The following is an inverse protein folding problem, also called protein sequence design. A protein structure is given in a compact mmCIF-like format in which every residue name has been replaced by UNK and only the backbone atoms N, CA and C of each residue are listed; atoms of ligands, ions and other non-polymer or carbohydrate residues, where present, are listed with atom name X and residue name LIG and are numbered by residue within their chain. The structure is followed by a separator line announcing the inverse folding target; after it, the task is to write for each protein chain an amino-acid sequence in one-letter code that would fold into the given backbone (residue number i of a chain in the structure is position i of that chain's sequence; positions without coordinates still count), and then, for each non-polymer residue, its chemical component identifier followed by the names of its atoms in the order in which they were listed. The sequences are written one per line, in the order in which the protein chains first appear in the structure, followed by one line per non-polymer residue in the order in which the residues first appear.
data_IF_855504116677
#
_entry.id   IF_855504116677
#
_cell.length_a   1.000
_cell.length_b   1.000
_cell.length_c   1.000
_cell.angle_alpha   90.00
_cell.angle_beta   90.00
_cell.angle_gamma   90.00
#
_symmetry.space_group_name_H-M   'P 1'
#
loop_
_entity.id
_entity.type
_entity.pdbx_description
1 polymer ?
#
# COMPACT_ATOMS: atom_id res chain seq x y z
N UNK A 1 -9.54 -67.15 -59.17
CA UNK A 1 -10.47 -66.41 -59.72
C UNK A 1 -11.58 -66.12 -58.13
N UNK A 2 -11.90 -64.94 -58.13
CA UNK A 2 -12.73 -64.20 -57.25
C UNK A 2 -13.46 -64.96 -56.44
N UNK A 3 -13.76 -64.64 -55.27
CA UNK A 3 -14.69 -63.55 -54.28
C UNK A 3 -14.48 -63.38 -53.09
N UNK A 4 -14.76 -62.02 -52.59
CA UNK A 4 -16.21 -61.95 -52.26
C UNK A 4 -16.14 -60.11 -51.95
N UNK A 5 -17.07 -59.53 -52.22
CA UNK A 5 -17.19 -58.11 -51.82
C UNK A 5 -18.18 -58.48 -50.04
N UNK A 6 -17.41 -57.64 -49.09
CA UNK A 6 -18.26 -57.19 -47.90
C UNK A 6 -18.18 -55.50 -47.66
N UNK A 7 -19.58 -54.99 -47.38
CA UNK A 7 -19.67 -53.66 -47.75
C UNK A 7 -19.19 -52.69 -46.09
N UNK A 8 -18.81 -52.04 -46.73
CA UNK A 8 -18.74 -51.07 -45.59
C UNK A 8 -19.96 -49.77 -44.90
N UNK A 9 -20.46 -49.90 -44.15
CA UNK A 9 -21.29 -49.26 -43.08
C UNK A 9 -20.30 -48.17 -42.53
N UNK A 10 -20.76 -46.30 -43.20
CA UNK A 10 -20.61 -45.77 -42.06
C UNK A 10 -21.32 -45.72 -40.80
N UNK A 11 -20.67 -45.91 -39.72
CA UNK A 11 -20.36 -45.66 -38.27
C UNK A 11 -21.33 -44.07 -37.97
N UNK A 12 -21.96 -44.32 -37.88
CA UNK A 12 -22.72 -42.92 -36.87
C UNK A 12 -21.91 -42.58 -36.18
N UNK A 13 -21.62 -40.89 -35.58
CA UNK A 13 -21.11 -40.69 -34.70
C UNK A 13 -22.05 -40.57 -33.20
N UNK A 14 -20.71 -41.27 -32.42
CA UNK A 14 -21.38 -41.29 -31.00
C UNK A 14 -21.96 -40.18 -30.14
N UNK A 15 -22.93 -40.18 -30.17
CA UNK A 15 -24.68 -39.67 -29.28
C UNK A 15 -23.88 -39.02 -27.89
N UNK A 16 -22.93 -39.74 -27.74
CA UNK A 16 -22.63 -39.36 -26.37
C UNK A 16 -21.35 -38.12 -26.07
N UNK A 17 -21.02 -37.80 -27.57
CA UNK A 17 -19.99 -36.77 -27.68
C UNK A 17 -20.92 -35.41 -27.89
N UNK A 18 -22.24 -35.60 -27.33
CA UNK A 18 -22.67 -34.07 -27.57
C UNK A 18 -23.32 -33.49 -26.41
N UNK A 19 -23.19 -34.69 -25.10
CA UNK A 19 -23.65 -34.90 -23.90
C UNK A 19 -22.78 -33.33 -22.75
N UNK A 20 -21.79 -33.21 -23.16
CA UNK A 20 -20.66 -32.55 -22.20
C UNK A 20 -20.71 -30.93 -22.73
N UNK A 21 -21.28 -30.61 -23.53
CA UNK A 21 -21.44 -29.14 -23.89
C UNK A 21 -22.47 -28.79 -23.50
N UNK A 22 -22.42 -27.79 -21.79
CA UNK A 22 -23.58 -27.40 -21.37
C UNK A 22 -23.89 -26.97 -19.73
N UNK A 23 -22.63 -27.57 -18.89
CA UNK A 23 -22.67 -27.51 -17.75
C UNK A 23 -21.83 -25.95 -17.33
N UNK A 24 -22.54 -24.72 -17.13
CA UNK A 24 -21.61 -23.68 -16.71
C UNK A 24 -20.67 -24.32 -15.71
N UNK A 25 -19.22 -24.42 -16.05
CA UNK A 25 -17.84 -24.65 -15.15
C UNK A 25 -18.12 -23.52 -14.23
N UNK A 26 -18.43 -24.25 -12.72
CA UNK A 26 -18.64 -23.35 -11.83
C UNK A 26 -17.60 -23.31 -11.23
N UNK A 27 -16.75 -21.69 -11.91
CA UNK A 27 -15.32 -21.58 -11.43
C UNK A 27 -14.94 -21.54 -9.94
N UNK A 28 -14.05 -22.10 -9.44
CA UNK A 28 -13.96 -22.72 -8.06
C UNK A 28 -13.54 -21.30 -6.97
N UNK A 29 -13.88 -21.12 -6.14
CA UNK A 29 -14.21 -19.81 -5.62
C UNK A 29 -12.54 -19.39 -5.50
N UNK A 30 -11.53 -19.68 -5.42
CA UNK A 30 -10.48 -19.41 -5.47
C UNK A 30 -9.69 -19.03 -6.71
N UNK A 31 -10.35 -19.30 -8.15
CA UNK A 31 -10.04 -18.40 -9.19
C UNK A 31 -10.99 -17.21 -9.29
N UNK A 32 -12.14 -16.93 -8.52
CA UNK A 32 -12.79 -16.20 -8.34
C UNK A 32 -12.41 -14.82 -7.53
N UNK A 33 -11.71 -15.47 -6.25
CA UNK A 33 -10.52 -14.73 -5.55
C UNK A 33 -9.76 -13.68 -6.02
N UNK A 34 -9.02 -14.86 -6.94
CA UNK A 34 -7.62 -14.14 -7.57
C UNK A 34 -7.94 -13.19 -8.63
N UNK A 35 -9.02 -13.15 -9.05
CA UNK A 35 -9.53 -12.28 -10.50
C UNK A 35 -10.24 -11.47 -10.07
N UNK A 36 -10.49 -10.97 -8.38
CA UNK A 36 -11.18 -9.88 -7.84
C UNK A 36 -10.85 -9.79 -6.84
N UNK A 37 -9.75 -10.10 -6.61
CA UNK A 37 -8.85 -9.86 -5.19
C UNK A 37 -9.41 -8.28 -5.09
N UNK A 38 -9.24 -7.17 -5.63
CA UNK A 38 -9.04 -5.66 -5.65
C UNK A 38 -10.60 -5.28 -4.89
N UNK A 39 -11.71 -6.10 -5.67
CA UNK A 39 -13.23 -5.94 -5.00
C UNK A 39 -13.39 -6.73 -3.94
N UNK A 40 -13.11 -7.94 -3.38
CA UNK A 40 -13.05 -8.40 -2.23
C UNK A 40 -12.33 -7.44 -0.93
N UNK A 41 -11.29 -6.49 -1.68
CA UNK A 41 -10.71 -5.39 -0.66
C UNK A 41 -11.68 -4.29 -0.62
N UNK A 42 -12.06 -3.79 -1.56
CA UNK A 42 -13.19 -2.92 -1.38
C UNK A 42 -14.28 -2.88 -0.52
N UNK A 43 -14.75 -4.14 -0.61
CA UNK A 43 -15.78 -4.85 -0.31
C UNK A 43 -15.71 -4.68 1.22
N UNK A 44 -14.43 -5.38 2.00
CA UNK A 44 -14.30 -4.85 3.25
C UNK A 44 -14.27 -3.77 3.72
N UNK A 45 -13.37 -2.71 2.94
CA UNK A 45 -13.88 -1.48 3.27
C UNK A 45 -14.79 -1.06 3.41
N UNK A 46 -15.62 -1.73 2.29
CA UNK A 46 -17.37 -0.79 2.85
C UNK A 46 -17.83 -1.74 4.12
N UNK A 47 -17.79 -3.05 4.44
CA UNK A 47 -18.28 -3.94 5.41
C UNK A 47 -17.48 -2.74 6.50
N UNK A 48 -16.44 -2.54 6.85
CA UNK A 48 -16.04 -1.80 8.23
C UNK A 48 -16.27 -0.32 8.24
N UNK A 49 -16.44 0.08 6.90
CA UNK A 49 -17.11 1.66 6.95
C UNK A 49 -18.49 1.54 7.44
N UNK A 50 -19.09 0.48 7.10
CA UNK A 50 -20.60 0.28 7.51
C UNK A 50 -21.61 0.06 8.77
N UNK A 51 -19.98 -0.76 9.28
CA UNK A 51 -20.30 -1.47 10.86
C UNK A 51 -19.48 -0.10 11.55
N UNK A 52 -18.93 0.65 11.50
CA UNK A 52 -18.16 1.68 12.62
C UNK A 52 -19.34 3.03 12.64
N UNK A 53 -20.05 2.83 11.09
CA UNK A 53 -20.88 4.07 11.02
C UNK A 53 -22.13 3.75 11.84
N UNK A 54 -22.31 2.21 11.79
CA UNK A 54 -23.50 2.29 12.00
C UNK A 54 -23.55 2.31 13.93
N UNK A 55 -22.17 1.40 14.48
CA UNK A 55 -22.05 2.25 15.76
C UNK A 55 -21.64 3.14 16.46
N UNK A 56 -21.32 3.72 15.24
CA UNK A 56 -21.13 5.27 15.77
C UNK A 56 -22.23 6.77 15.44
N UNK A 57 -23.46 6.13 15.07
CA UNK A 57 -24.50 7.08 14.79
C UNK A 57 -24.09 7.64 13.65
N UNK A 58 -23.69 7.36 13.19
CA UNK A 58 -22.76 7.68 11.70
C UNK A 58 -21.93 8.83 11.82
N UNK A 59 -21.13 9.21 12.72
CA UNK A 59 -20.44 9.99 13.10
C UNK A 59 -18.84 9.80 12.05
N UNK A 60 -18.50 8.22 12.03
CA UNK A 60 -17.35 7.51 11.32
C UNK A 60 -17.19 8.42 9.95
N UNK A 61 -18.65 8.47 8.99
CA UNK A 61 -18.72 8.79 7.60
C UNK A 61 -18.46 10.36 7.53
N UNK A 62 -18.40 11.46 8.92
CA UNK A 62 -18.48 12.30 9.03
C UNK A 62 -17.49 12.90 8.06
N UNK A 63 -17.87 14.13 7.19
CA UNK A 63 -16.42 14.39 6.65
C UNK A 63 -15.78 15.06 7.30
N UNK A 64 -15.18 15.34 8.69
CA UNK A 64 -14.39 15.79 9.58
C UNK A 64 -13.22 14.27 9.64
N UNK A 65 -14.15 13.33 10.10
CA UNK A 65 -13.60 11.81 10.24
C UNK A 65 -13.16 11.53 9.29
N UNK A 66 -13.59 11.85 8.04
CA UNK A 66 -13.10 10.84 6.94
C UNK A 66 -11.70 11.93 6.22
N UNK A 67 -11.58 12.83 6.95
CA UNK A 67 -10.75 13.82 6.44
C UNK A 67 -9.64 13.22 7.43
N UNK A 68 -9.83 13.09 8.88
CA UNK A 68 -8.87 13.05 9.58
C UNK A 68 -8.28 11.06 9.60
N UNK A 69 -9.02 10.23 8.90
CA UNK A 69 -8.74 9.07 8.63
C UNK A 69 -7.81 8.90 7.46
N UNK A 70 -8.43 9.86 6.54
CA UNK A 70 -7.24 10.09 5.18
C UNK A 70 -5.79 10.47 6.25
N UNK A 71 -6.10 11.32 6.61
CA UNK A 71 -4.35 12.17 6.88
C UNK A 71 -3.47 10.69 7.97
N UNK A 72 -4.34 9.58 8.48
CA UNK A 72 -3.77 8.86 9.32
C UNK A 72 -3.36 7.84 8.68
N UNK A 73 -4.08 7.61 7.74
CA UNK A 73 -4.18 6.54 6.08
C UNK A 73 -2.64 6.79 5.52
N UNK A 74 -2.43 8.11 5.37
CA UNK A 74 -1.11 8.59 4.57
C UNK A 74 0.11 8.19 5.31
N UNK A 75 0.12 7.93 6.35
CA UNK A 75 1.22 7.97 7.07
C UNK A 75 1.59 6.44 6.84
N UNK A 76 0.26 5.48 7.07
CA UNK A 76 0.36 4.03 7.24
C UNK A 76 0.91 3.77 5.72
N UNK A 77 0.16 4.51 4.79
CA UNK A 77 0.35 4.54 3.59
C UNK A 77 1.75 4.77 3.02
N UNK A 78 2.21 6.03 3.34
CA UNK A 78 3.34 6.34 2.81
C UNK A 78 4.70 5.14 3.19
N UNK A 79 4.84 4.52 4.68
CA UNK A 79 5.63 3.34 5.16
C UNK A 79 4.96 1.87 4.26
N UNK A 80 3.75 1.53 3.90
CA UNK A 80 3.35 0.88 3.18
C UNK A 80 3.84 0.47 1.47
N UNK A 81 4.40 1.97 1.27
CA UNK A 81 4.53 1.61 -0.08
C UNK A 81 6.31 1.48 -0.02
N UNK A 82 7.41 1.75 0.51
CA UNK A 82 8.29 1.35 0.94
C UNK A 82 8.49 -0.26 1.17
N UNK A 83 7.50 -0.90 2.13
CA UNK A 83 7.42 -2.03 3.17
C UNK A 83 6.77 -3.27 1.86
N UNK A 84 6.46 -2.90 0.42
CA UNK A 84 5.97 -3.36 -0.78
C UNK A 84 7.52 -3.89 -1.32
N UNK A 85 8.13 -3.56 -1.31
CA UNK A 85 9.55 -3.49 -2.12
C UNK A 85 10.58 -4.21 -1.23
N UNK A 86 10.69 -4.34 0.15
CA UNK A 86 11.04 -4.82 1.57
C UNK A 86 10.28 -6.33 1.05
N UNK A 87 9.28 -6.87 1.43
CA UNK A 87 8.25 -7.93 1.53
C UNK A 87 8.92 -8.44 -0.14
N UNK A 88 8.19 -8.06 -1.23
CA UNK A 88 8.91 -8.23 -2.39
C UNK A 88 10.36 -9.13 -2.40
N UNK A 89 11.34 -8.32 -2.30
CA UNK A 89 12.18 -8.93 -2.29
C UNK A 89 12.79 -9.99 -1.18
N UNK A 90 11.67 -10.66 -0.54
CA UNK A 90 11.92 -11.62 0.27
C UNK A 90 12.69 -11.48 1.67
N UNK A 91 12.72 -9.48 1.95
CA UNK A 91 13.10 -9.47 3.54
C UNK A 91 11.97 -9.26 4.29
N UNK A 92 12.01 -8.71 5.63
CA UNK A 92 11.15 -8.49 6.65
C UNK A 92 11.86 -7.42 7.61
N UNK A 93 11.61 -5.81 7.37
CA UNK A 93 11.76 -4.95 8.35
C UNK A 93 10.71 -4.29 9.24
N UNK A 94 10.98 -4.80 10.38
CA UNK A 94 10.17 -4.68 11.83
C UNK A 94 11.16 -3.29 12.21
N UNK A 95 11.76 -2.77 11.89
CA UNK A 95 12.67 -1.09 12.26
C UNK A 95 11.38 -0.03 11.88
N UNK A 96 10.82 -0.32 11.13
CA UNK A 96 10.12 0.74 10.31
C UNK A 96 9.40 1.95 10.95
N UNK A 97 8.66 1.39 12.34
CA UNK A 97 8.03 2.19 12.88
C UNK A 97 8.66 3.08 14.32
N UNK A 98 9.70 2.45 14.63
CA UNK A 98 10.59 3.04 15.53
C UNK A 98 11.36 4.01 14.65
N UNK A 99 11.65 3.80 13.68
CA UNK A 99 12.51 4.49 12.46
C UNK A 99 11.95 5.95 12.24
N UNK A 100 10.36 5.87 11.66
CA UNK A 100 9.33 6.83 11.45
C UNK A 100 9.42 8.19 13.04
N UNK A 101 9.45 7.06 14.14
CA UNK A 101 9.35 7.81 15.56
C UNK A 101 10.31 8.77 15.49
N UNK A 102 11.61 7.81 15.72
CA UNK A 102 13.34 8.38 15.44
C UNK A 102 13.12 10.02 14.41
N UNK A 103 13.11 9.56 13.15
CA UNK A 103 12.95 11.07 12.61
C UNK A 103 11.91 11.99 12.31
N UNK A 104 11.23 11.30 13.12
CA UNK A 104 10.00 12.61 12.92
C UNK A 104 9.93 13.34 14.76
N UNK A 105 10.91 12.65 15.66
CA UNK A 105 11.60 13.04 17.23
C UNK A 105 12.71 13.86 16.23
N UNK A 106 13.55 13.52 15.29
CA UNK A 106 14.45 14.63 15.05
C UNK A 106 14.35 15.63 14.64
N UNK A 107 13.13 15.86 13.46
CA UNK A 107 12.50 16.72 13.18
C UNK A 107 12.19 17.81 13.73
N UNK A 108 11.36 17.26 14.86
CA UNK A 108 10.58 18.12 15.93
C UNK A 108 11.95 18.80 16.60
N UNK A 109 13.12 18.17 17.11
CA UNK A 109 14.03 18.67 17.95
C UNK A 109 14.61 19.96 16.71
N UNK A 110 14.80 19.75 15.59
CA UNK A 110 15.87 20.99 14.71
C UNK A 110 14.71 21.94 14.65
N UNK A 111 13.73 21.72 14.35
CA UNK A 111 12.45 22.75 14.45
C UNK A 111 11.93 23.80 15.55
N UNK A 112 11.95 22.79 16.89
CA UNK A 112 11.79 23.66 17.88
C UNK A 112 13.15 23.90 18.41
N UNK A 113 13.67 22.84 18.71
CA UNK A 113 15.36 23.39 19.64
C UNK A 113 16.50 23.84 18.78
N UNK A 114 16.75 23.47 17.56
CA UNK A 114 17.24 24.90 16.82
C UNK A 114 17.10 25.48 16.23
N UNK A 115 15.82 25.96 15.80
CA UNK A 115 14.78 26.66 15.20
C UNK A 115 15.45 26.33 13.72
N UNK A 116 15.82 25.46 13.12
CA UNK A 116 15.60 25.39 11.71
C UNK A 116 14.36 25.62 10.87
N UNK A 117 14.93 26.43 10.04
CA UNK A 117 13.84 26.64 8.76
C UNK A 117 13.75 24.92 8.20
N UNK A 118 11.86 25.17 7.60
CA UNK A 118 11.01 23.73 7.53
C UNK A 118 12.41 23.27 6.05
N UNK A 119 12.35 23.87 5.19
CA UNK A 119 13.38 23.76 3.99
C UNK A 119 14.32 23.71 4.56
N UNK A 120 15.03 23.79 5.07
CA UNK A 120 16.49 22.62 5.73
C UNK A 120 15.88 21.77 6.49
N UNK A 121 15.01 21.76 7.77
CA UNK A 121 14.66 20.35 8.65
C UNK A 121 14.29 19.34 7.22
N UNK A 122 13.48 18.98 6.02
CA UNK A 122 12.75 18.28 5.49
C UNK A 122 13.96 17.76 4.93
N UNK A 123 15.05 17.80 3.69
CA UNK A 123 16.15 17.44 3.07
C UNK A 123 16.91 16.65 4.50
N UNK A 124 17.33 17.50 5.51
CA UNK A 124 18.42 17.12 6.26
C UNK A 124 17.70 15.49 7.07
N UNK A 125 16.72 15.53 7.36
CA UNK A 125 15.51 14.14 7.85
C UNK A 125 15.46 13.03 7.03
N UNK A 126 15.02 13.71 5.54
CA UNK A 126 15.09 12.53 4.01
C UNK A 126 16.44 11.81 4.45
N UNK A 127 17.73 12.88 4.08
CA UNK A 127 19.18 12.18 4.02
C UNK A 127 19.17 11.50 5.08
N UNK A 128 19.12 11.67 6.28
CA UNK A 128 19.21 10.92 7.75
C UNK A 128 18.43 9.88 6.95
N UNK A 129 17.23 9.56 6.59
CA UNK A 129 16.42 8.34 6.66
C UNK A 129 17.11 7.35 5.44
N UNK A 130 17.39 8.02 4.44
CA UNK A 130 18.05 7.38 3.70
C UNK A 130 19.29 6.79 3.87
N UNK A 131 19.99 7.28 4.75
CA UNK A 131 21.40 6.75 5.47
C UNK A 131 21.20 5.88 6.86
N UNK A 132 20.14 5.74 7.38
CA UNK A 132 19.87 4.76 8.27
C UNK A 132 19.37 3.64 7.47
N UNK A 133 18.31 3.89 6.71
CA UNK A 133 17.82 3.00 5.70
C UNK A 133 18.78 2.02 4.91
N UNK A 134 20.18 2.76 4.28
CA UNK A 134 21.52 2.12 4.00
C UNK A 134 22.11 0.83 4.85
N UNK A 135 22.06 1.62 6.32
CA UNK A 135 22.77 1.07 7.20
C UNK A 135 22.39 0.04 7.46
N UNK A 136 21.17 -0.15 7.89
CA UNK A 136 20.12 -1.63 8.14
C UNK A 136 20.43 -2.33 6.68
N UNK A 137 20.52 -1.91 5.57
CA UNK A 137 20.56 -2.52 4.14
C UNK A 137 22.09 -3.66 4.44
N UNK A 138 23.08 -2.58 4.51
CA UNK A 138 24.33 -2.87 4.56
C UNK A 138 24.76 -4.42 5.61
N UNK A 139 23.77 -3.89 6.79
CA UNK A 139 23.97 -5.50 7.42
C UNK A 139 23.49 -6.51 6.88
N UNK A 140 22.06 -6.77 6.49
CA UNK A 140 21.12 -7.23 5.63
C UNK A 140 22.20 -7.86 4.59
N UNK A 141 22.60 -7.34 3.53
CA UNK A 141 22.53 -7.32 2.50
C UNK A 141 24.20 -7.98 2.45
N UNK A 142 24.93 -7.17 3.02
CA UNK A 142 26.90 -7.49 3.05
C UNK A 142 27.34 -8.48 4.03
N UNK A 143 26.92 -8.33 5.14
CA UNK A 143 26.91 -9.05 6.30
C UNK A 143 25.97 -10.28 6.44
N UNK A 144 25.01 -10.45 5.61
CA UNK A 144 23.97 -11.76 5.54
C UNK A 144 23.39 -11.85 6.40
N UNK A 145 23.70 -10.56 7.67
CA UNK A 145 22.61 -11.05 8.57
C UNK A 145 20.85 -11.16 8.36
N UNK A 146 20.35 -12.11 8.89
CA UNK A 146 19.45 -12.19 8.75
C UNK A 146 18.30 -10.57 8.73
N UNK A 147 17.40 -10.20 8.04
CA UNK A 147 16.88 -8.81 7.61
C UNK A 147 16.27 -8.51 9.14
N UNK A 148 15.27 -9.68 9.70
CA UNK A 148 14.71 -9.50 10.85
C UNK A 148 14.91 -8.75 12.02
N UNK A 149 16.16 -9.69 11.74
CA UNK A 149 16.81 -9.68 13.09
C UNK A 149 17.52 -8.22 13.23
N UNK A 150 18.02 -7.86 12.09
CA UNK A 150 18.67 -6.16 11.86
C UNK A 150 17.08 -5.21 12.33
N UNK A 151 16.40 -5.64 11.70
CA UNK A 151 15.02 -4.84 12.13
C UNK A 151 14.63 -4.82 13.59
N UNK A 152 14.66 -5.86 14.54
CA UNK A 152 14.24 -5.79 15.68
C UNK A 152 15.53 -5.38 16.80
N UNK A 153 16.39 -5.62 16.27
CA UNK A 153 17.93 -4.89 16.69
C UNK A 153 17.54 -3.34 16.48
N UNK A 154 17.41 -2.98 15.74
CA UNK A 154 16.74 -1.10 14.92
C UNK A 154 15.80 -0.91 15.47
N UNK A 155 14.40 -1.55 15.44
CA UNK A 155 13.34 -2.00 16.33
C UNK A 155 13.44 -1.08 17.86
N UNK A 156 14.07 -1.72 18.37
CA UNK A 156 14.78 -1.29 19.55
C UNK A 156 16.23 -0.25 20.14
N UNK A 157 16.98 0.03 19.40
CA UNK A 157 18.34 0.65 19.17
C UNK A 157 17.20 2.08 18.59
N UNK A 158 16.37 1.81 17.96
CA UNK A 158 15.95 3.86 17.16
C UNK A 158 14.65 4.48 18.43
N UNK A 159 14.60 3.26 18.96
CA UNK A 159 13.38 3.63 19.82
C UNK A 159 14.54 4.25 21.04
N UNK A 160 14.78 3.74 21.48
CA UNK A 160 16.10 3.86 22.27
C UNK A 160 16.88 5.32 22.02
N UNK A 161 17.44 5.47 20.77
CA UNK A 161 17.57 6.71 20.85
C UNK A 161 16.54 8.04 20.56
N UNK A 162 15.62 7.55 19.86
CA UNK A 162 14.52 9.16 20.48
C UNK A 162 14.30 9.40 21.74
N UNK A 163 14.17 8.17 22.27
CA UNK A 163 13.75 8.51 24.03
C UNK A 163 14.84 8.82 24.90
N UNK A 164 16.55 8.80 24.66
CA UNK A 164 17.59 9.77 24.71
C UNK A 164 17.54 11.06 24.16
N UNK A 165 17.23 11.32 22.79
CA UNK A 165 17.22 12.05 22.36
C UNK A 165 16.06 13.33 22.86
N UNK A 166 15.03 13.03 23.11
CA UNK A 166 14.14 13.87 23.80
C UNK A 166 14.45 13.73 24.81
N UNK A 167 14.71 12.84 25.70
CA UNK A 167 14.92 13.04 26.78
C UNK A 167 13.76 12.09 27.26
N UNK A 168 12.84 11.42 27.00
CA UNK A 168 11.66 11.03 27.06
C UNK A 168 10.90 11.83 27.21
N UNK A 169 10.39 12.87 26.90
CA UNK A 169 9.63 14.22 26.59
C UNK A 169 9.29 14.38 25.27
N UNK A 170 7.81 15.06 25.06
CA UNK A 170 7.55 15.17 23.81
C UNK A 170 8.15 16.43 23.37
N UNK A 171 8.53 16.78 22.59
CA UNK A 171 8.97 17.99 21.90
C UNK A 171 8.06 18.68 20.88
N UNK A 172 7.64 20.26 21.35
CA UNK A 172 6.30 21.07 20.94
C UNK A 172 6.32 22.08 21.70
N UNK A 173 5.66 23.14 20.65
CA UNK A 173 4.64 22.83 19.37
C UNK A 173 5.81 22.80 18.33
N UNK A 174 5.06 22.46 17.34
CA UNK A 174 6.54 22.48 16.22
C UNK A 174 6.10 24.27 15.78
N UNK A 175 6.63 24.12 14.67
CA UNK A 175 6.58 25.79 13.53
C UNK A 175 4.97 25.75 12.88
N UNK A 176 4.41 26.48 12.99
CA UNK A 176 3.26 26.79 11.58
C UNK A 176 3.54 26.07 10.17
N UNK A 177 4.99 26.62 9.83
CA UNK A 177 4.89 26.00 8.55
C UNK A 177 5.47 24.58 8.70
N UNK A 178 5.50 24.19 9.51
CA UNK A 178 5.85 22.49 9.89
C UNK A 178 4.31 21.97 9.48
N UNK A 179 3.40 22.55 10.73
CA UNK A 179 2.07 22.09 10.85
C UNK A 179 1.27 21.71 10.06
N UNK A 180 1.61 23.11 8.98
CA UNK A 180 0.86 23.32 7.61
C UNK A 180 1.29 22.01 6.38
N UNK A 181 1.83 21.31 7.05
CA UNK A 181 2.02 19.92 6.31
C UNK A 181 1.59 18.40 7.03
N UNK A 182 1.19 18.65 8.08
CA UNK A 182 0.35 16.88 8.65
C UNK A 182 -1.07 18.06 8.58
N UNK A 183 -1.32 18.96 8.62
CA UNK A 183 -3.00 19.74 9.05
C UNK A 183 -3.15 20.80 7.93
N UNK A 184 -2.42 21.14 7.10
CA UNK A 184 -3.04 22.12 6.15
C UNK A 184 -3.67 21.43 5.23
N UNK A 185 -5.02 22.02 4.41
CA UNK A 185 -5.91 21.74 3.04
C UNK A 185 -4.76 22.33 1.69
N UNK A 186 -5.77 21.44 0.99
CA UNK A 186 -5.60 22.22 -0.36
C UNK A 186 -6.38 23.11 -0.47
N UNK A 187 -6.09 24.49 -1.59
CA UNK A 187 -7.27 25.56 -1.37
C UNK A 187 -8.17 24.70 -2.49
N UNK A 188 -9.30 24.85 -2.49
CA UNK A 188 -10.63 24.24 -3.07
C UNK A 188 -10.79 24.19 -4.89
N UNK A 189 -10.02 25.30 -5.02
CA UNK A 189 -9.50 25.31 -6.95
C UNK A 189 -8.63 24.38 -6.94
N UNK A 190 -7.62 24.47 -6.13
CA UNK A 190 -6.53 23.37 -6.80
C UNK A 190 -6.86 21.77 -6.51
N UNK A 191 -7.85 21.41 -5.55
CA UNK A 191 -8.46 20.00 -5.24
C UNK A 191 -9.40 19.92 -6.28
N UNK A 192 -9.94 20.88 -6.65
CA UNK A 192 -11.32 20.60 -7.94
C UNK A 192 -10.28 20.40 -9.21
N UNK A 193 -9.66 21.41 -9.19
CA UNK A 193 -8.41 21.25 -10.23
C UNK A 193 -7.66 19.43 -11.00
N UNK A 194 -7.56 19.12 -9.50
CA UNK A 194 -6.63 17.62 -9.11
C UNK A 194 -7.70 16.36 -10.24
N UNK A 195 -8.79 17.18 -9.41
CA UNK A 195 -9.85 16.07 -9.19
C UNK A 195 -10.53 15.51 -10.85
N UNK A 196 -10.41 17.25 -10.94
CA UNK A 196 -10.46 16.91 -12.95
C UNK A 196 -9.36 16.17 -13.99
N UNK A 197 -8.41 16.59 -13.71
CA UNK A 197 -7.09 16.32 -14.20
C UNK A 197 -7.12 15.04 -14.00
N UNK A 198 -7.79 14.21 -12.89
CA UNK A 198 -7.29 12.80 -12.81
C UNK A 198 -8.81 11.96 -13.41
N UNK A 199 -9.91 12.51 -13.50
CA UNK A 199 -11.03 12.27 -14.17
C UNK A 199 -10.43 12.20 -16.00
N UNK A 200 -9.95 13.13 -16.26
CA UNK A 200 -9.32 13.63 -17.32
C UNK A 200 -8.40 12.25 -17.94
N UNK A 201 -7.68 11.91 -16.78
CA UNK A 201 -6.72 10.66 -17.47
C UNK A 201 -7.10 9.40 -17.45
N UNK A 202 -8.37 9.16 -16.29
CA UNK A 202 -9.03 7.75 -16.29
C UNK A 202 -9.60 7.99 -17.48
N UNK A 203 -10.72 8.67 -18.30
CA UNK A 203 -11.20 9.29 -19.83
C UNK A 203 -10.24 8.62 -20.80
N UNK A 204 -8.82 9.58 -20.62
CA UNK A 204 -8.23 9.23 -21.80
C UNK A 204 -7.24 8.08 -21.81
N UNK A 205 -6.77 7.41 -20.48
CA UNK A 205 -6.49 6.21 -20.45
C UNK A 205 -7.49 4.71 -21.04
N UNK A 206 -8.95 5.14 -20.50
CA UNK A 206 -9.97 3.77 -21.53
C UNK A 206 -10.24 4.38 -22.71
N UNK A 207 -9.76 5.66 -22.87
CA UNK A 207 -9.76 5.99 -24.48
C UNK A 207 -8.80 5.39 -25.42
N UNK A 208 -7.76 5.52 -25.11
CA UNK A 208 -5.99 4.80 -25.49
C UNK A 208 -5.99 3.35 -25.71
N UNK A 209 -6.52 2.76 -24.34
CA UNK A 209 -6.77 1.60 -24.31
C UNK A 209 -7.44 0.92 -25.29
N UNK A 210 -8.76 1.18 -25.77
CA UNK A 210 -9.36 0.97 -26.73
C UNK A 210 -8.63 1.55 -28.05
N UNK A 211 -8.17 2.37 -28.03
CA UNK A 211 -7.97 2.39 -29.74
C UNK A 211 -6.64 1.72 -30.22
N UNK A 212 -5.93 1.77 -28.80
CA UNK A 212 -4.86 0.16 -29.27
C UNK A 212 -5.26 -0.99 -29.28
N UNK A 213 -6.32 -1.32 -28.46
CA UNK A 213 -7.09 -2.65 -28.58
C UNK A 213 -7.35 -3.06 -30.23
N UNK A 214 -7.87 -1.72 -30.26
CA UNK A 214 -8.38 -1.80 -32.06
C UNK A 214 -7.42 -1.67 -33.20
N UNK A 215 -6.27 -0.96 -32.82
CA UNK A 215 -5.34 -1.02 -33.58
C UNK A 215 -3.96 -2.42 -33.73
N UNK A 216 -4.38 -3.26 -32.41
CA UNK A 216 -4.00 -4.41 -32.69
C UNK A 216 -5.05 -5.85 -32.62
N UNK A 217 -6.06 -5.20 -33.73
CA UNK A 217 -6.99 -6.66 -33.68
C UNK A 217 -7.38 -7.42 -32.75
N UNK A 218 -7.44 -6.47 -31.48
CA UNK A 218 -7.58 -7.80 -30.02
C UNK A 218 -9.14 -7.36 -29.60
N UNK A 219 -9.44 -8.31 -29.12
CA UNK A 219 -11.18 -8.36 -28.94
C UNK A 219 -11.37 -7.21 -28.23
N UNK A 220 -12.26 -6.07 -28.41
CA UNK A 220 -13.44 -5.05 -28.00
C UNK A 220 -14.15 -5.07 -26.87
N UNK A 221 -13.93 -4.45 -26.28
CA UNK A 221 -15.34 -5.12 -24.98
C UNK A 221 -16.67 -3.99 -25.26
N UNK A 222 -17.57 -4.40 -24.68
CA UNK A 222 -19.06 -3.58 -25.86
C UNK A 222 -18.93 -1.74 -24.80
N UNK A 223 -19.30 -0.88 -25.79
CA UNK A 223 -18.99 0.69 -25.53
C UNK A 223 -19.65 0.54 -24.32
N UNK A 224 -20.59 -0.34 -23.40
CA UNK A 224 -21.23 -0.03 -22.37
C UNK A 224 -20.18 -0.27 -21.15
N UNK A 225 -19.31 -1.04 -21.33
CA UNK A 225 -18.57 -1.50 -20.47
C UNK A 225 -17.38 -0.09 -20.09
N UNK A 226 -17.14 0.82 -21.12
CA UNK A 226 -16.08 1.81 -20.69
C UNK A 226 -16.97 2.68 -20.51
N UNK A 227 -18.16 3.63 -21.22
CA UNK A 227 -18.78 4.09 -20.32
C UNK A 227 -18.95 3.93 -18.79
N UNK A 228 -19.64 2.53 -18.38
CA UNK A 228 -19.69 2.52 -16.95
C UNK A 228 -18.34 2.73 -15.99
N UNK A 229 -16.99 2.40 -16.46
CA UNK A 229 -16.25 2.50 -15.81
C UNK A 229 -15.88 4.33 -15.70
N UNK A 230 -16.10 4.96 -16.67
CA UNK A 230 -16.31 6.50 -16.75
C UNK A 230 -16.83 6.79 -15.82
N UNK A 231 -18.13 6.58 -15.91
CA UNK A 231 -19.65 6.99 -15.20
C UNK A 231 -18.96 6.40 -13.13
N UNK A 232 -18.88 5.56 -13.41
CA UNK A 232 -18.33 5.23 -12.00
C UNK A 232 -17.27 5.60 -11.54
N UNK A 233 -15.87 5.60 -11.85
CA UNK A 233 -15.11 6.72 -11.55
C UNK A 233 -15.14 7.96 -11.72
N UNK A 234 -15.63 8.84 -12.25
CA UNK A 234 -16.26 10.01 -12.49
C UNK A 234 -17.26 10.13 -10.94
N UNK A 235 -18.22 9.36 -10.79
CA UNK A 235 -18.90 9.56 -9.28
C UNK A 235 -18.41 9.12 -8.41
N UNK A 236 -17.05 8.51 -7.71
CA UNK A 236 -16.48 8.10 -7.17
C UNK A 236 -16.03 9.47 -6.31
N UNK A 237 -15.18 9.56 -7.95
CA UNK A 237 -13.91 10.79 -7.54
C UNK A 237 -14.92 12.19 -6.93
N UNK A 238 -15.87 12.66 -7.95
CA UNK A 238 -17.15 13.63 -7.57
C UNK A 238 -17.32 13.57 -6.13
N UNK A 239 -17.74 12.62 -5.68
CA UNK A 239 -18.62 12.13 -4.16
C UNK A 239 -17.29 12.09 -3.03
N UNK A 240 -16.08 11.85 -3.21
CA UNK A 240 -14.90 11.93 -2.59
C UNK A 240 -14.35 13.20 -2.31
N UNK A 241 -14.40 13.79 -3.62
CA UNK A 241 -13.79 15.49 -3.23
C UNK A 241 -14.87 16.00 -2.58
N UNK A 242 -16.19 16.21 -3.28
CA UNK A 242 -17.68 16.80 -2.08
C UNK A 242 -17.50 16.70 -1.01
N UNK A 243 -17.17 15.23 -0.45
CA UNK A 243 -17.15 15.17 0.68
C UNK A 243 -15.90 15.70 1.59
N UNK A 244 -15.42 16.23 0.96
CA UNK A 244 -13.81 16.62 1.68
C UNK A 244 -13.82 18.25 1.59
N UNK A 245 -14.61 18.45 0.68
CA UNK A 245 -14.25 20.16 0.69
C UNK A 245 -15.79 20.80 1.82
N UNK A 246 -16.20 19.65 2.13
CA UNK A 246 -17.42 20.43 2.95
C UNK A 246 -16.36 20.10 4.67
N UNK A 247 -15.42 19.76 4.72
CA UNK A 247 -15.15 20.21 5.71
C UNK A 247 -13.72 21.24 5.85
N UNK A 248 -12.65 20.96 4.68
CA UNK A 248 -11.72 21.74 4.59
C UNK A 248 -10.81 21.57 3.05
N UNK A 249 -11.02 20.79 2.31
CA UNK A 249 -10.68 20.19 1.12
C UNK A 249 -9.82 19.00 1.22
N UNK A 250 -9.00 18.40 0.04
CA UNK A 250 -8.25 17.48 0.04
C UNK A 250 -7.26 17.91 1.16
N UNK A 251 -6.81 16.95 2.20
CA UNK A 251 -5.71 17.40 3.10
C UNK A 251 -4.28 17.33 2.91
N UNK A 252 -3.12 18.37 2.73
CA UNK A 252 -1.64 17.91 2.38
C UNK A 252 -1.15 16.54 2.15
N UNK A 253 -1.22 15.95 3.62
CA UNK A 253 -0.92 14.54 3.23
C UNK A 253 -1.24 13.74 2.87
N UNK A 254 -2.08 13.72 2.40
CA UNK A 254 -2.97 12.82 1.45
C UNK A 254 -2.61 13.18 -0.06
N UNK A 255 -2.47 14.42 -0.66
CA UNK A 255 -1.69 14.88 -1.74
C UNK A 255 -0.64 14.11 -1.19
N UNK A 256 0.64 13.85 -0.39
CA UNK A 256 2.11 13.64 -0.45
C UNK A 256 1.77 12.54 -0.69
N UNK A 257 0.79 11.32 0.07
CA UNK A 257 0.56 10.08 -0.41
C UNK A 257 0.80 9.58 -1.92
N UNK A 258 -0.96 9.86 -2.23
CA UNK A 258 -0.65 10.18 -4.30
C UNK A 258 0.41 10.28 -4.48
N UNK A 259 1.00 11.14 -4.74
CA UNK A 259 2.50 11.27 -5.18
C UNK A 259 3.27 10.60 -5.39
N UNK A 260 3.85 9.87 -3.94
CA UNK A 260 4.58 8.97 -3.54
C UNK A 260 3.84 7.46 -3.86
N UNK A 261 2.73 7.50 -4.02
CA UNK A 261 2.02 6.25 -4.73
C UNK A 261 2.42 6.35 -6.44
N UNK A 262 2.15 7.45 -6.64
CA UNK A 262 2.49 7.33 -8.59
C UNK A 262 4.02 7.16 -8.46
N UNK A 263 4.71 7.69 -7.61
CA UNK A 263 6.47 7.18 -8.28
C UNK A 263 6.65 6.10 -7.67
N UNK A 264 6.26 5.28 -6.23
CA UNK A 264 6.65 4.24 -6.35
C UNK A 264 5.67 3.08 -7.41
N UNK A 265 4.88 3.64 -7.78
CA UNK A 265 3.62 2.74 -9.06
C UNK A 265 4.41 2.27 -10.35
N UNK A 266 5.28 3.37 -10.34
CA UNK A 266 5.71 3.79 -11.87
C UNK A 266 7.20 3.27 -11.62
N UNK A 267 8.18 3.39 -10.27
CA UNK A 267 8.63 2.15 -10.18
C UNK A 267 9.29 0.86 -10.17
N UNK A 268 8.01 0.79 -9.79
CA UNK A 268 7.51 -1.10 -9.48
C UNK A 268 7.36 -1.42 -10.87
N UNK A 269 6.79 -0.53 -12.07
CA UNK A 269 6.25 -1.21 -13.08
C UNK A 269 6.75 -0.72 -14.34
N UNK A 270 6.97 0.37 -14.20
CA UNK A 270 8.45 0.81 -15.55
C UNK A 270 9.70 0.94 -15.58
N UNK A 271 9.89 0.50 -14.60
CA UNK A 271 11.71 0.70 -14.34
C UNK A 271 12.17 -0.69 -14.70
N UNK A 272 13.71 -0.87 -14.89
CA UNK A 272 14.57 -1.85 -14.95
C UNK A 272 14.88 -2.25 -13.15
N UNK A 273 15.07 -1.57 -11.92
CA UNK A 273 14.93 -1.72 -11.07
C UNK A 273 13.58 -2.33 -10.39
N UNK A 274 12.48 -1.44 -10.41
CA UNK A 274 11.55 -2.48 -10.29
C UNK A 274 11.18 -4.15 -10.61
N UNK A 275 11.61 -4.44 -11.99
CA UNK A 275 11.54 -6.09 -12.92
C UNK A 275 12.65 -6.22 -12.04
N UNK A 276 14.21 -5.85 -11.52
CA UNK A 276 14.79 -6.66 -10.82
C UNK A 276 14.40 -7.17 -9.09
N UNK A 277 13.83 -5.82 -8.63
CA UNK A 277 13.14 -6.26 -7.25
C UNK A 277 11.43 -7.81 -7.21
N UNK A 278 11.21 -7.77 -8.29
CA UNK A 278 10.51 -8.99 -8.37
C UNK A 278 10.63 -10.16 -9.06
N UNK A 279 11.92 -9.78 -9.78
CA UNK A 279 12.92 -10.91 -9.97
C UNK A 279 13.81 -11.63 -9.01
N UNK A 280 14.63 -10.57 -8.03
CA UNK A 280 14.93 -11.24 -6.70
C UNK A 280 14.08 -11.91 -5.86
N UNK A 281 12.66 -11.13 -5.60
CA UNK A 281 11.96 -11.86 -5.19
C UNK A 281 11.51 -13.10 -5.46
N UNK A 282 11.37 -13.29 -6.78
CA UNK A 282 10.56 -14.61 -6.91
C UNK A 282 11.97 -15.98 -7.43
N UNK A 283 13.54 -15.39 -7.06
CA UNK A 283 14.18 -16.15 -7.34
C UNK A 283 15.67 -15.86 -7.39
N UNK A 284 16.26 -16.13 -6.12
CA UNK A 284 17.78 -15.20 -5.70
C UNK A 284 18.61 -15.92 -6.52
N UNK A 285 18.56 -16.94 -6.81
CA UNK A 285 20.11 -17.88 -7.13
C UNK A 285 20.06 -17.36 -8.68
N UNK A 286 18.55 -17.17 -8.96
CA UNK A 286 18.43 -17.50 -10.87
C UNK A 286 18.73 -15.31 -11.71
N UNK A 287 17.90 -14.89 -10.77
CA UNK A 287 18.42 -13.39 -10.56
C UNK A 287 19.69 -13.48 -10.79
N UNK A 288 20.93 -13.71 -9.83
CA UNK A 288 21.94 -13.56 -9.43
C UNK A 288 22.62 -14.35 -10.88
N UNK A 289 22.62 -15.13 -10.96
CA UNK A 289 23.09 -15.97 -12.66
C UNK A 289 22.66 -15.42 -13.61
N UNK A 290 21.39 -14.71 -13.95
CA UNK A 290 21.08 -13.58 -14.85
C UNK A 290 21.98 -12.19 -14.69
N UNK A 291 23.28 -12.04 -14.18
CA UNK A 291 23.90 -11.28 -14.38
C UNK A 291 23.21 -9.58 -13.49
N UNK A 292 22.46 -9.77 -12.54
CA UNK A 292 21.37 -8.93 -12.19
C UNK A 292 22.64 -8.84 -10.46
N UNK A 293 23.07 -7.80 -10.32
CA UNK A 293 23.87 -7.37 -8.89
C UNK A 293 22.65 -7.40 -7.39
N UNK A 294 22.18 -8.72 -7.34
CA UNK A 294 21.15 -8.49 -6.20
C UNK A 294 21.28 -7.77 -4.72
N UNK A 295 22.86 -7.85 -4.18
CA UNK A 295 22.99 -7.02 -3.17
C UNK A 295 22.14 -5.23 -3.27
N UNK A 296 23.21 -4.85 -4.65
CA UNK A 296 23.20 -3.45 -5.05
C UNK A 296 21.06 -3.26 -5.01
N UNK A 297 20.29 -3.91 -5.46
CA UNK A 297 19.09 -4.10 -5.13
C UNK A 297 18.07 -3.92 -4.32
N UNK A 298 19.08 -4.96 -3.31
CA UNK A 298 18.50 -5.10 -1.57
C UNK A 298 18.81 -4.16 -1.05
N UNK A 299 20.12 -3.56 -0.68
CA UNK A 299 20.75 -2.16 -0.34
C UNK A 299 19.99 -0.91 -0.71
N UNK A 300 19.11 -0.61 -2.39
CA UNK A 300 18.66 0.22 -2.46
C UNK A 300 17.10 0.35 -1.89
N UNK A 301 16.26 -1.05 -1.88
CA UNK A 301 15.32 -1.54 -0.89
C UNK A 301 15.12 -0.92 0.37
N UNK A 302 16.41 -0.73 1.13
CA UNK A 302 16.48 -0.55 2.60
C UNK A 302 16.30 1.00 2.30
N UNK A 303 17.37 1.57 1.38
CA UNK A 303 17.65 3.23 1.20
C UNK A 303 16.46 3.68 0.84
N UNK A 304 15.18 3.23 -0.01
CA UNK A 304 13.76 3.50 -0.48
C UNK A 304 12.89 3.67 1.00
N UNK A 305 12.68 2.82 1.71
CA UNK A 305 12.02 2.15 3.24
C UNK A 305 12.52 3.52 4.14
N UNK A 306 14.28 3.43 4.29
CA UNK A 306 14.59 4.58 5.37
C UNK A 306 14.18 6.03 4.44
N UNK A 307 13.90 6.10 3.49
CA UNK A 307 13.28 7.22 2.60
C UNK A 307 11.81 7.46 3.09
N UNK A 308 10.85 6.75 2.78
CA UNK A 308 9.87 6.08 3.52
C UNK A 308 9.19 6.41 4.86
N UNK A 309 9.75 5.96 5.58
CA UNK A 309 10.08 6.27 6.92
C UNK A 309 10.15 7.56 7.41
N UNK A 310 11.09 8.24 6.86
CA UNK A 310 11.01 9.65 6.86
C UNK A 310 10.21 11.11 6.42
N UNK A 311 9.48 10.47 5.25
CA UNK A 311 8.49 11.41 4.76
C UNK A 311 6.82 11.04 5.97
N UNK A 312 6.68 9.62 6.53
CA UNK A 312 6.23 9.26 7.26
C UNK A 312 6.17 10.20 8.69
N UNK A 313 7.18 9.96 8.83
CA UNK A 313 8.30 10.73 10.76
C UNK A 313 8.04 12.26 10.32
N UNK A 314 8.29 12.89 9.03
CA UNK A 314 7.64 14.50 9.25
C UNK A 314 6.27 14.54 8.99
N UNK A 315 5.63 13.89 8.55
CA UNK A 315 4.09 14.21 8.29
C UNK A 315 3.81 13.55 9.73
N UNK A 316 4.02 12.45 10.17
CA UNK A 316 3.49 12.19 11.56
C UNK A 316 3.64 13.43 12.77
N UNK A 317 5.18 13.84 12.52
CA UNK A 317 5.17 14.80 13.47
C UNK A 317 4.45 16.16 13.34
N UNK A 318 4.51 16.69 11.88
CA UNK A 318 3.55 17.67 11.74
C UNK A 318 1.85 17.19 11.93
N UNK A 319 1.21 16.28 11.84
CA UNK A 319 0.29 15.69 12.15
C UNK A 319 -0.22 16.33 13.53
N UNK A 320 1.08 15.82 14.27
CA UNK A 320 0.62 15.56 15.64
C UNK A 320 0.87 17.23 16.40
N UNK A 321 1.44 18.32 15.77
CA UNK A 321 2.01 19.32 15.95
C UNK A 321 3.27 19.03 17.21
N UNK A 322 4.34 17.70 17.15
CA UNK A 322 4.68 17.72 18.15
C UNK A 322 5.53 16.09 17.53
N UNK A 323 6.93 16.16 18.39
CA UNK A 323 7.39 14.91 17.96
C UNK A 323 7.59 14.06 19.85
N UNK A 324 6.56 13.47 19.16
CA UNK A 324 6.34 12.20 20.73
C UNK A 324 7.21 11.04 20.81
N UNK A 325 7.97 10.57 21.92
CA UNK A 325 8.50 9.09 21.84
C UNK A 325 7.66 7.84 21.97
N UNK A 326 6.35 8.02 22.04
CA UNK A 326 5.50 6.99 21.60
C UNK A 326 5.10 7.03 19.73
N UNK A 327 5.72 8.31 19.10
CA UNK A 327 5.45 8.18 17.79
C UNK A 327 6.17 6.69 16.92
N UNK A 328 5.19 6.40 16.27
CA UNK A 328 5.51 4.92 15.22
C UNK A 328 5.55 3.29 16.26
N UNK A 329 5.28 3.80 17.43
CA UNK A 329 4.61 2.33 18.03
C UNK A 329 3.50 1.52 16.99
N UNK A 330 3.84 0.38 17.01
CA UNK A 330 3.01 -0.68 15.87
C UNK A 330 3.17 -0.22 14.55
N UNK A 331 3.96 0.99 14.17
CA UNK A 331 3.55 1.28 12.83
C UNK A 331 4.56 0.56 11.50
N UNK A 332 4.75 -0.68 12.48
CA UNK A 332 5.55 -1.70 11.61
C UNK A 332 4.27 -3.09 11.51
N UNK A 333 3.96 -3.11 11.84
CA UNK A 333 2.66 -4.08 12.08
C UNK A 333 1.74 -3.40 11.32
N UNK A 334 1.27 -2.36 10.87
CA UNK A 334 0.34 -1.62 10.49
C UNK A 334 0.67 -1.49 8.92
N UNK A 335 1.56 -1.62 8.86
CA UNK A 335 2.67 -1.06 7.72
C UNK A 335 2.79 -2.64 6.89
N UNK A 336 2.83 -3.89 7.28
CA UNK A 336 2.94 -5.13 7.03
C UNK A 336 2.08 -5.52 6.78
N UNK A 337 0.45 -5.38 7.30
CA UNK A 337 -0.73 -5.59 7.61
C UNK A 337 -1.20 -5.44 6.48
N UNK A 338 -1.01 -3.69 6.09
CA UNK A 338 -1.19 -3.15 4.97
C UNK A 338 -0.81 -3.84 3.68
N UNK A 339 0.35 -4.16 3.59
CA UNK A 339 0.89 -5.16 2.76
C UNK A 339 0.40 -6.78 2.36
N UNK A 340 -0.34 -7.57 3.36
CA UNK A 340 -0.65 -8.77 3.25
C UNK A 340 -2.15 -8.41 2.90
N UNK A 341 -3.07 -7.74 3.62
CA UNK A 341 -4.35 -7.51 3.06
C UNK A 341 -4.32 -6.90 1.61
N UNK A 342 -3.57 -5.92 1.25
CA UNK A 342 -3.09 -5.48 -0.23
C UNK A 342 -2.52 -6.46 -0.87
N UNK A 343 -2.31 -7.71 -0.68
CA UNK A 343 -2.45 -8.58 -1.59
C UNK A 343 -0.75 -9.25 -1.91
N UNK A 344 0.11 -8.48 -1.42
CA UNK A 344 1.95 -8.42 -1.21
C UNK A 344 2.26 -9.79 -0.27
N UNK A 345 2.78 -10.77 -1.54
CA UNK A 345 3.00 -12.23 -0.96
C UNK A 345 4.11 -12.56 0.17
N UNK A 346 3.49 -13.15 1.03
CA UNK A 346 4.93 -13.72 2.10
C UNK A 346 6.22 -14.57 1.72
N UNK A 347 5.69 -14.90 0.47
CA UNK A 347 6.56 -15.61 -0.34
C UNK A 347 7.87 -14.78 -1.04
N UNK A 348 7.46 -13.56 -1.31
CA UNK A 348 8.17 -13.24 -2.15
C UNK A 348 7.87 -12.47 -3.79
N UNK A 349 8.60 -11.61 -4.76
CA UNK A 349 7.98 -11.95 -6.17
C UNK A 349 6.92 -11.48 -6.61
N UNK A 350 5.88 -10.96 -5.67
CA UNK A 350 4.68 -10.90 -6.18
C UNK A 350 4.07 -9.73 -5.11
N UNK A 351 3.29 -8.70 -6.00
CA UNK A 351 2.40 -7.32 -4.85
C UNK A 351 2.70 -6.27 -5.85
N UNK A 352 1.68 -5.44 -5.21
CA UNK A 352 1.34 -4.04 -5.78
C UNK A 352 1.34 -3.11 -4.72
N UNK A 353 1.95 -1.53 -5.05
CA UNK A 353 1.87 -0.40 -3.90
C UNK A 353 0.74 0.25 -3.55
N UNK A 354 -0.09 -0.32 -5.14
CA UNK A 354 -1.83 0.42 -4.55
C UNK A 354 -2.92 -0.66 -3.94
N UNK A 355 -2.58 -1.95 -4.02
CA UNK A 355 -3.11 -3.02 -3.15
C UNK A 355 -2.65 -2.62 -1.61
N UNK A 356 -1.37 -2.63 -1.01
CA UNK A 356 -0.90 -2.11 0.07
C UNK A 356 -1.35 -0.78 0.71
N UNK A 357 -1.87 0.29 -0.58
CA UNK A 357 -2.38 1.17 0.08
C UNK A 357 -4.29 0.78 0.52
N UNK A 358 -4.67 0.46 -0.17
CA UNK A 358 -6.04 -0.11 0.30
C UNK A 358 -5.95 -1.53 1.10
N UNK A 359 -4.88 -1.70 1.84
CA UNK A 359 -4.35 -2.32 2.93
C UNK A 359 -4.46 -1.28 3.75
N UNK A 360 -3.77 -0.65 3.69
CA UNK A 360 -3.19 0.81 4.61
C UNK A 360 -4.61 1.21 4.93
N UNK A 361 -5.85 1.74 4.21
CA UNK A 361 -6.95 2.02 4.19
C UNK A 361 -7.99 1.60 4.61
N UNK A 362 -7.99 -0.25 5.08
CA UNK A 362 -8.59 -1.73 6.20
C UNK A 362 -8.41 -0.73 7.61
N UNK A 363 -6.73 -1.09 7.30
CA UNK A 363 -5.91 -0.64 9.16
C UNK A 363 -6.01 0.50 9.64
N UNK A 364 -6.40 1.73 9.00
CA UNK A 364 -6.38 3.23 9.04
C UNK A 364 -8.09 3.25 9.57
N UNK A 365 -8.74 2.60 8.87
CA UNK A 365 -9.91 2.34 9.22
C UNK A 365 -10.97 2.19 10.65
N UNK A 366 -9.82 0.81 10.87
CA UNK A 366 -10.00 -0.04 12.03
C UNK A 366 -9.69 0.61 13.23
N UNK A 367 -8.57 1.29 12.95
CA UNK A 367 -7.66 2.02 14.08
C UNK A 367 -8.84 3.19 14.63
N UNK A 368 -9.19 3.87 13.69
CA UNK A 368 -10.08 5.11 13.72
C UNK A 368 -11.18 4.75 14.34
N UNK A 369 -11.78 4.00 14.06
CA UNK A 369 -13.54 3.48 14.34
C UNK A 369 -13.41 2.60 15.73
N UNK A 370 -12.25 2.08 15.86
CA UNK A 370 -12.19 1.60 17.26
C UNK A 370 -11.82 2.64 18.44
N UNK A 371 -10.76 3.65 17.97
CA UNK A 371 -10.66 4.64 18.67
C UNK A 371 -11.66 5.70 18.84
N UNK A 372 -12.89 5.91 17.81
CA UNK A 372 -14.04 6.41 17.76
C UNK A 372 -15.47 6.04 18.60
N UNK A 373 -14.92 4.78 19.11
CA UNK A 373 -15.82 3.79 20.13
C UNK A 373 -15.07 3.75 21.75
N UNK A 374 -14.38 4.11 21.75
CA UNK A 374 -13.25 4.46 22.95
C UNK A 374 -13.50 2.98 23.26
N UNK A 375 -12.69 2.02 22.31
CA UNK A 375 -12.14 0.94 22.80
C UNK A 375 -10.63 0.93 23.00
N UNK A 376 -10.68 0.37 24.27
CA UNK A 376 -9.00 0.24 25.10
C UNK A 376 -8.00 0.16 23.95
N UNK A 377 -7.22 0.60 24.37
CA UNK A 377 -5.86 0.13 23.50
C UNK A 377 -5.13 -1.60 22.97
N UNK A 378 -5.79 -1.91 24.13
CA UNK A 378 -5.18 -3.88 24.34
C UNK A 378 -6.39 -4.83 23.36
N UNK A 379 -7.21 -3.95 23.32
CA UNK A 379 -8.77 -4.55 22.57
C UNK A 379 -8.06 -4.28 20.89
N UNK A 380 -7.88 -2.88 20.73
CA UNK A 380 -7.20 -2.92 19.90
C UNK A 380 -6.04 -3.69 19.05
N UNK A 381 -4.43 -3.78 19.87
CA UNK A 381 -3.56 -4.44 19.51
C UNK A 381 -4.57 -6.22 19.60
N UNK A 382 -5.17 -6.89 20.26
CA UNK A 382 -5.69 -7.89 19.81
C UNK A 382 -6.79 -8.20 18.91
N UNK A 383 -7.42 -7.36 17.96
CA UNK A 383 -8.19 -7.12 16.84
C UNK A 383 -7.21 -6.66 16.07
N UNK A 384 -5.87 -6.34 15.81
CA UNK A 384 -5.15 -6.40 14.56
C UNK A 384 -4.05 -7.15 14.57
N UNK A 385 -4.12 -7.54 15.80
CA UNK A 385 -3.01 -9.49 15.48
C UNK A 385 -3.43 -10.35 14.85
N UNK A 386 -5.39 -10.76 15.77
CA UNK A 386 -5.99 -11.20 14.51
C UNK A 386 -6.60 -10.67 13.35
N UNK A 387 -6.52 -9.61 12.55
CA UNK A 387 -6.55 -9.52 11.45
C UNK A 387 -5.14 -9.70 10.41
N UNK A 388 -3.94 -9.63 10.78
CA UNK A 388 -3.27 -9.92 10.39
C UNK A 388 -2.89 -11.18 10.05
N UNK A 389 -2.88 -12.22 11.07
CA UNK A 389 -3.09 -13.36 11.07
C UNK A 389 -4.24 -13.81 10.05
N UNK A 390 -5.06 -13.75 10.14
CA UNK A 390 -6.24 -13.82 9.23
C UNK A 390 -5.94 -13.39 7.85
N UNK A 391 -5.41 -12.63 7.35
CA UNK A 391 -4.76 -11.62 6.39
C UNK A 391 -3.82 -12.69 5.41
N UNK A 392 -2.85 -13.01 6.85
CA UNK A 392 -1.41 -13.92 6.40
C UNK A 392 -2.44 -15.42 5.99
N UNK A 393 -2.79 -15.79 6.75
CA UNK A 393 -3.21 -17.21 6.20
C UNK A 393 -4.16 -17.57 5.12
N UNK A 394 -5.01 -17.05 5.05
CA UNK A 394 -5.70 -16.38 3.18
C UNK A 394 -4.99 -16.23 2.68
N UNK A 395 -3.76 -15.56 2.40
CA UNK A 395 -2.74 -15.80 0.87
C UNK A 395 -2.40 -16.68 1.20
N UNK A 396 -1.89 -17.44 2.36
CA UNK A 396 -0.95 -19.02 2.52
C UNK A 396 -1.88 -20.22 1.37
N UNK A 397 -3.09 -19.85 1.99
CA UNK A 397 -3.97 -21.02 1.77
C UNK A 397 -4.90 -20.78 0.29
N UNK A 398 -4.93 -19.53 -0.29
CA UNK A 398 -5.16 -19.16 -1.43
C UNK A 398 -4.39 -19.78 -2.76
N UNK A 399 -2.87 -19.74 -2.16
CA UNK A 399 -1.43 -20.00 -3.32
C UNK A 399 -1.40 -21.26 -2.60
N UNK A 400 -1.58 -22.14 -1.86
CA UNK A 400 -1.32 -23.62 -1.77
C UNK A 400 -1.90 -24.43 -2.96
N UNK A 401 -2.81 -24.50 -3.24
CA UNK A 401 -3.35 -24.91 -4.25
C UNK A 401 -2.98 -24.96 -6.07
N UNK A 402 -2.07 -24.16 -5.94
CA UNK A 402 -1.63 -23.53 -7.03
C UNK A 402 -0.01 -24.24 -7.56
N UNK A 403 0.37 -25.12 -7.09
CA UNK A 403 1.23 -26.21 -6.97
C UNK A 403 1.13 -27.58 -7.37
#
# INVERSE_FOLDING_TARGET
MNSELSSSTPATPDADAQRSAGRPARLPLHQIFARYKLLALLLAVVVIWTFFSVLTDGAFVTPRNVSNLLRQMSITGMLACGMVFVIIAGEIDLSVGSLLGLLGGVAAILDVNRHWPVAATIPAVLALGVLIGLFNGWWSTYRRVPSFIVGLGGMLAFRGILLGVTGGSTIAPVSDGFVFIGQGYLPRLVGDGLAILLFALVLLLVVRQRATRRRYRLAVAPRWQDVAKIVGAGAVLFAFVATLDRYGGIPVPVLLLLVLLGVFSWIATQTVFGRRIYAVGSNLEATRLSGVDTDRVKLAIFALMGLMCAFAGLVNTARLAAGSPSAGTMGELDAIAACFIGGTSMRGGSGTVYGALIGALVMASLDNGMSMLDVDAYWQMIVKGAVLVLAVWIDVVSRSNRR
#
